data_IF_001319232789
#
_entry.id   IF_001319232789
#
_cell.length_a   1.000
_cell.length_b   1.000
_cell.length_c   1.000
_cell.angle_alpha   90.00
_cell.angle_beta   90.00
_cell.angle_gamma   90.00
#
_symmetry.space_group_name_H-M   'P 1'
#
loop_
_entity.id
_entity.type
_entity.pdbx_description
1 polymer ?
#
# COMPACT_ATOMS: atom_id res chain seq x y z
N UNK A 1 16.13 29.91 50.74
CA UNK A 1 14.89 29.61 49.99
C UNK A 1 15.70 29.13 48.81
N UNK A 2 15.87 27.58 48.90
CA UNK A 2 16.42 26.83 47.35
C UNK A 2 15.43 26.22 46.98
N UNK A 3 14.76 26.84 45.74
CA UNK A 3 14.00 26.01 44.82
C UNK A 3 14.66 24.99 43.83
N UNK A 4 14.71 23.36 44.05
CA UNK A 4 14.62 22.81 43.59
C UNK A 4 13.76 22.04 42.22
N UNK A 5 14.14 22.61 41.15
CA UNK A 5 13.60 22.67 39.47
C UNK A 5 13.68 20.88 39.29
N UNK A 6 12.90 19.93 39.51
CA UNK A 6 12.90 18.51 39.23
C UNK A 6 12.55 18.84 37.95
N UNK A 7 12.97 18.36 36.40
CA UNK A 7 13.00 18.51 35.27
C UNK A 7 12.35 16.67 35.11
N UNK A 8 11.49 16.54 35.09
CA UNK A 8 10.71 15.84 34.75
C UNK A 8 10.51 15.37 33.04
N UNK A 9 11.76 14.59 32.85
CA UNK A 9 12.06 14.23 31.45
C UNK A 9 11.17 13.42 30.87
N UNK A 10 9.55 13.79 30.16
CA UNK A 10 8.93 12.95 29.83
C UNK A 10 9.26 12.15 28.72
N UNK A 11 10.25 11.10 28.65
CA UNK A 11 11.09 10.37 27.48
C UNK A 11 9.34 10.06 26.82
N UNK A 12 9.19 10.50 25.51
CA UNK A 12 7.92 9.98 24.93
C UNK A 12 8.74 8.58 23.78
N UNK A 13 9.03 7.68 24.62
CA UNK A 13 9.40 6.60 23.63
C UNK A 13 7.93 6.40 22.68
N UNK A 14 8.17 6.63 21.83
CA UNK A 14 7.22 6.63 20.33
C UNK A 14 7.47 5.13 19.89
N UNK A 15 6.96 4.21 20.87
CA UNK A 15 6.64 2.68 20.68
C UNK A 15 6.45 2.70 19.51
N UNK A 16 7.08 2.88 18.29
CA UNK A 16 6.96 2.52 16.69
C UNK A 16 6.75 1.17 16.63
N UNK A 17 5.14 0.73 16.01
CA UNK A 17 4.37 -0.18 15.83
C UNK A 17 5.36 -1.21 14.95
N UNK A 18 5.57 -2.44 15.69
CA UNK A 18 6.77 -3.58 14.47
C UNK A 18 5.58 -3.81 13.73
N UNK A 19 6.09 -3.57 12.17
CA UNK A 19 4.92 -3.93 11.25
C UNK A 19 5.75 -5.04 10.72
N UNK A 20 6.76 -5.59 10.86
CA UNK A 20 7.54 -6.54 10.35
C UNK A 20 6.63 -8.26 10.76
N UNK A 21 6.63 -9.49 9.68
CA UNK A 21 6.76 -10.28 9.91
C UNK A 21 7.68 -11.03 9.73
N UNK A 22 7.36 -12.37 10.96
CA UNK A 22 8.39 -13.53 10.51
C UNK A 22 8.50 -13.87 9.09
N UNK A 23 9.82 -13.75 7.87
CA UNK A 23 9.99 -14.00 6.96
C UNK A 23 9.61 -15.17 6.26
N UNK A 24 9.39 -16.43 7.27
CA UNK A 24 9.62 -17.78 6.98
C UNK A 24 8.03 -18.44 7.03
N UNK A 25 7.42 -17.29 7.89
CA UNK A 25 5.75 -17.67 8.55
C UNK A 25 4.80 -16.85 8.33
N UNK A 26 5.15 -15.81 7.10
CA UNK A 26 4.41 -14.91 6.53
C UNK A 26 2.52 -15.30 6.47
N UNK A 27 2.39 -16.47 5.92
CA UNK A 27 1.22 -16.89 5.59
C UNK A 27 0.48 -17.65 6.60
N UNK A 28 1.39 -18.02 7.81
CA UNK A 28 0.33 -18.30 8.62
C UNK A 28 0.19 -16.85 9.91
N UNK A 29 1.22 -15.84 9.61
CA UNK A 29 0.94 -15.03 10.53
C UNK A 29 -0.15 -14.27 10.06
N UNK A 30 -0.29 -13.79 8.64
CA UNK A 30 -1.66 -13.25 8.35
C UNK A 30 -2.56 -14.13 8.44
N UNK A 31 -2.75 -15.19 8.38
CA UNK A 31 -4.06 -16.29 8.17
C UNK A 31 -5.02 -16.20 10.11
N UNK A 32 -3.38 -16.02 10.67
CA UNK A 32 -3.77 -16.12 12.34
C UNK A 32 -4.53 -14.96 12.58
N UNK A 33 -4.34 -13.63 11.81
CA UNK A 33 -4.98 -12.37 12.24
C UNK A 33 -6.42 -12.37 11.60
N UNK A 34 -6.61 -13.27 10.74
CA UNK A 34 -7.79 -13.17 9.66
C UNK A 34 -9.09 -12.76 10.54
N UNK A 35 -9.86 -12.88 11.49
CA UNK A 35 -10.73 -12.92 12.40
C UNK A 35 -10.50 -11.50 12.71
N UNK A 36 -9.96 -11.06 12.85
CA UNK A 36 -9.57 -9.31 13.00
C UNK A 36 -9.26 -7.99 12.21
N UNK A 37 -9.40 -8.94 10.91
CA UNK A 37 -9.05 -8.19 9.62
C UNK A 37 -10.38 -8.58 8.46
N UNK A 38 -11.47 -8.22 8.98
CA UNK A 38 -12.01 -8.97 8.21
C UNK A 38 -12.83 -7.87 6.75
N UNK A 39 -12.27 -6.47 7.05
CA UNK A 39 -13.00 -5.62 6.11
C UNK A 39 -12.02 -5.55 5.09
N UNK A 40 -12.78 -4.96 4.12
CA UNK A 40 -12.18 -4.81 2.72
C UNK A 40 -12.62 -3.20 1.74
N UNK A 41 -13.03 -2.69 2.68
CA UNK A 41 -13.27 -0.68 2.10
C UNK A 41 -11.95 -0.26 2.95
N UNK A 42 -11.27 0.60 1.96
CA UNK A 42 -10.27 1.56 1.98
C UNK A 42 -10.55 3.35 1.95
N UNK A 43 -10.48 4.16 2.76
CA UNK A 43 -10.83 5.44 2.11
C UNK A 43 -9.04 5.87 2.53
N UNK A 44 -9.04 6.47 0.86
CA UNK A 44 -7.62 7.16 0.98
C UNK A 44 -8.27 8.50 0.74
N UNK A 45 -7.34 9.48 1.65
CA UNK A 45 -7.85 10.92 1.79
C UNK A 45 -6.03 11.56 1.38
N UNK A 46 -6.39 12.58 0.39
CA UNK A 46 -5.42 13.15 -0.04
C UNK A 46 -5.52 14.93 -0.28
N UNK A 47 -4.63 15.76 -0.68
CA UNK A 47 -4.79 16.80 -0.97
C UNK A 47 -5.65 17.58 -2.24
N UNK A 48 -5.91 16.67 -3.01
CA UNK A 48 -6.62 16.59 -4.04
C UNK A 48 -7.87 15.83 -4.27
N UNK A 49 -8.01 15.54 -3.25
CA UNK A 49 -9.85 15.04 -3.00
C UNK A 49 -9.65 12.92 -1.97
N UNK A 50 -10.69 12.67 -1.80
CA UNK A 50 -11.08 11.84 -1.77
C UNK A 50 -10.93 10.36 -2.46
N UNK A 51 -10.53 8.96 -2.68
CA UNK A 51 -11.02 7.93 -3.35
C UNK A 51 -11.82 6.64 -2.16
N UNK A 52 -12.26 5.80 -3.00
CA UNK A 52 -12.33 4.70 -1.96
C UNK A 52 -12.08 3.21 -3.04
N UNK A 53 -11.33 2.36 -1.79
CA UNK A 53 -10.57 0.71 -3.14
C UNK A 53 -11.64 0.15 -2.13
N UNK A 54 -11.93 -1.02 -2.98
CA UNK A 54 -12.68 -2.24 -2.37
C UNK A 54 -11.53 -3.47 -2.70
N UNK A 55 -10.87 -4.27 -1.50
CA UNK A 55 -9.73 -5.33 -2.12
C UNK A 55 -10.56 -6.67 -1.98
N UNK A 56 -9.64 -7.47 -3.21
CA UNK A 56 -10.84 -8.64 -3.39
C UNK A 56 -10.58 -9.53 -2.34
N UNK A 57 -11.74 -10.35 -1.84
CA UNK A 57 -11.46 -11.69 -1.04
C UNK A 57 -10.77 -12.84 -1.92
N UNK A 58 -10.80 -12.85 -2.78
CA UNK A 58 -9.90 -13.94 -3.90
C UNK A 58 -8.31 -13.81 -3.44
N UNK A 59 -7.60 -12.91 -2.67
CA UNK A 59 -6.74 -12.41 -3.05
C UNK A 59 -6.09 -12.15 -1.35
N UNK A 60 -7.05 -13.75 0.01
CA UNK A 60 -6.86 -13.35 1.13
C UNK A 60 -5.92 -12.56 1.94
N UNK A 61 -4.37 -13.40 1.20
CA UNK A 61 -3.22 -12.51 2.37
C UNK A 61 -2.67 -11.11 1.54
N UNK A 62 -3.02 -11.01 0.67
CA UNK A 62 -2.43 -9.18 0.23
C UNK A 62 -3.63 -8.68 0.82
N UNK A 63 -4.94 -9.00 0.91
CA UNK A 63 -6.21 -8.09 1.71
C UNK A 63 -5.76 -7.78 2.93
N UNK A 64 -5.39 -9.26 3.92
CA UNK A 64 -4.93 -9.50 5.07
C UNK A 64 -4.00 -8.57 5.70
N UNK A 65 -3.03 -8.71 4.90
CA UNK A 65 -1.80 -7.64 4.82
C UNK A 65 -1.93 -6.27 5.00
N UNK A 66 -2.77 -5.86 3.70
CA UNK A 66 -2.79 -4.34 3.88
C UNK A 66 -3.96 -3.92 4.80
N UNK A 67 -5.24 -4.51 5.18
CA UNK A 67 -5.63 -4.11 6.08
C UNK A 67 -4.71 -4.04 7.19
N UNK A 68 -4.55 -4.93 7.57
CA UNK A 68 -3.14 -4.96 9.05
C UNK A 68 -2.06 -4.09 8.98
N UNK A 69 -1.69 -3.46 7.81
CA UNK A 69 -0.87 -2.20 7.64
C UNK A 69 -1.94 -0.77 7.62
N UNK A 70 -2.70 -0.97 7.51
CA UNK A 70 -3.42 0.22 7.77
C UNK A 70 -3.80 0.24 9.26
N UNK A 71 -4.57 -0.38 9.39
CA UNK A 71 -4.48 -0.86 10.93
C UNK A 71 -3.36 -0.26 11.95
N UNK A 72 -2.48 -0.94 11.66
CA UNK A 72 -1.27 -0.40 12.66
C UNK A 72 -0.53 0.85 12.37
N UNK A 73 -1.17 1.83 11.45
CA UNK A 73 -0.60 2.86 11.35
C UNK A 73 0.44 3.37 10.14
N UNK A 74 1.11 2.35 9.11
CA UNK A 74 2.24 2.27 8.43
C UNK A 74 1.97 3.09 7.36
N UNK A 75 1.21 3.19 6.94
CA UNK A 75 0.62 4.14 5.33
C UNK A 75 0.66 5.81 6.00
N UNK A 76 0.44 6.25 7.18
CA UNK A 76 1.01 7.31 7.85
C UNK A 76 1.95 8.25 7.40
N UNK A 77 1.98 9.31 6.44
CA UNK A 77 2.85 10.43 6.27
C UNK A 77 3.87 9.25 5.15
N UNK A 78 2.50 8.80 4.04
CA UNK A 78 2.99 8.06 2.80
C UNK A 78 2.91 8.89 1.43
N UNK A 79 3.07 8.72 0.49
CA UNK A 79 3.02 9.29 -0.46
C UNK A 79 3.07 8.71 -1.90
N UNK A 80 2.02 9.06 -2.65
CA UNK A 80 2.25 8.35 -4.20
C UNK A 80 3.38 9.39 -4.59
N UNK A 81 4.75 8.04 -5.00
CA UNK A 81 5.85 9.22 -5.31
C UNK A 81 6.29 8.65 -6.66
N UNK A 82 5.34 8.34 -7.59
CA UNK A 82 5.99 7.77 -9.18
C UNK A 82 4.62 7.30 -9.89
N UNK A 83 4.64 7.96 -10.86
CA UNK A 83 3.54 7.28 -11.96
C UNK A 83 4.83 6.56 -12.49
N UNK A 84 4.13 4.92 -12.73
CA UNK A 84 4.68 3.88 -12.72
C UNK A 84 4.31 3.91 -14.02
N UNK A 85 5.75 3.65 -15.01
CA UNK A 85 5.49 2.90 -16.06
C UNK A 85 4.40 3.81 -17.49
N UNK A 86 4.22 4.91 -17.22
CA UNK A 86 3.07 6.00 -17.78
C UNK A 86 1.67 5.04 -17.59
N UNK A 87 1.24 3.60 -16.74
CA UNK A 87 0.55 2.75 -16.29
C UNK A 87 -0.73 3.27 -15.14
N UNK A 88 0.21 3.79 -13.93
CA UNK A 88 -0.79 3.78 -13.32
C UNK A 88 -0.09 5.21 -12.06
N UNK A 89 -0.39 4.89 -11.04
CA UNK A 89 0.21 5.83 -9.58
C UNK A 89 0.78 4.57 -8.60
N UNK A 90 1.79 4.81 -8.27
CA UNK A 90 2.49 4.11 -7.23
C UNK A 90 3.09 4.95 -6.19
N UNK A 91 2.60 4.04 -4.77
CA UNK A 91 2.71 4.80 -3.49
C UNK A 91 3.00 3.52 -2.45
N UNK A 92 2.83 4.16 -1.25
CA UNK A 92 3.09 3.20 -0.29
C UNK A 92 4.62 3.46 0.62
N UNK A 93 5.25 2.46 1.18
CA UNK A 93 6.51 2.44 1.21
C UNK A 93 7.35 2.67 0.74
N UNK A 94 8.31 3.57 0.69
CA UNK A 94 9.01 4.10 -0.16
C UNK A 94 10.51 2.86 0.50
N UNK A 95 11.83 3.26 -0.57
CA UNK A 95 13.18 2.13 -0.11
C UNK A 95 13.55 1.97 1.11
N UNK A 96 13.73 3.03 2.09
CA UNK A 96 14.06 3.50 3.38
C UNK A 96 13.23 2.82 4.57
N UNK A 97 11.69 2.55 3.88
CA UNK A 97 10.48 1.84 4.40
C UNK A 97 10.03 0.87 4.52
N UNK A 98 10.77 0.17 3.88
CA UNK A 98 10.87 -1.11 3.33
C UNK A 98 11.22 -2.53 4.30
N UNK A 99 9.63 -3.36 4.69
CA UNK A 99 9.52 -4.38 5.34
C UNK A 99 10.43 -5.44 5.29
N UNK A 100 10.72 -6.27 6.13
CA UNK A 100 11.67 -7.33 6.14
C UNK A 100 10.57 -8.44 6.01
N UNK A 101 9.64 -8.60 4.67
CA UNK A 101 9.06 -9.88 4.50
C UNK A 101 8.49 -9.53 3.09
N UNK A 102 8.50 -10.51 1.67
CA UNK A 102 6.97 -10.59 1.31
C UNK A 102 6.31 -11.46 1.58
N UNK A 103 5.29 -10.83 0.21
CA UNK A 103 3.66 -11.61 0.64
C UNK A 103 3.86 -12.81 -0.79
N UNK A 104 3.24 -13.67 -0.63
CA UNK A 104 3.36 -14.70 -1.05
C UNK A 104 2.35 -14.61 -2.64
N UNK A 105 2.38 -14.75 -4.09
CA UNK A 105 1.75 -13.90 -5.01
C UNK A 105 0.53 -15.10 -4.73
N UNK A 106 -0.81 -14.31 -5.11
CA UNK A 106 -2.00 -14.76 -5.45
C UNK A 106 -2.43 -14.40 -6.95
N UNK A 107 -1.88 -14.67 -7.99
CA UNK A 107 -2.41 -14.70 -9.04
C UNK A 107 -3.74 -15.14 -9.27
N UNK A 108 -4.60 -14.41 -9.94
CA UNK A 108 -6.11 -15.35 -10.12
C UNK A 108 -6.35 -14.80 -11.27
N UNK A 109 -6.66 -15.68 -12.58
CA UNK A 109 -6.80 -15.24 -13.79
C UNK A 109 -8.07 -14.45 -14.09
N UNK A 110 -9.28 -14.16 -13.09
CA UNK A 110 -9.78 -12.98 -13.88
C UNK A 110 -9.71 -11.59 -13.65
N UNK A 111 -8.62 -11.71 -12.43
CA UNK A 111 -8.32 -10.43 -11.52
C UNK A 111 -6.79 -9.98 -12.53
N UNK A 112 -7.72 -9.57 -14.01
CA UNK A 112 -6.78 -8.69 -15.15
C UNK A 112 -6.62 -7.09 -14.87
N UNK A 113 -5.17 -6.61 -14.58
CA UNK A 113 -4.80 -5.47 -14.64
C UNK A 113 -5.51 -4.19 -15.35
N UNK A 114 -6.39 -3.87 -14.99
CA UNK A 114 -7.41 -3.08 -16.13
C UNK A 114 -7.88 -1.23 -15.29
N UNK A 115 -7.90 -0.43 -15.83
CA UNK A 115 -8.33 1.05 -14.81
C UNK A 115 -8.78 0.61 -13.65
N UNK A 116 -8.67 1.48 -12.80
CA UNK A 116 -8.72 1.11 -11.57
C UNK A 116 -8.50 -0.06 -10.54
N UNK A 117 -7.76 -1.37 -11.22
CA UNK A 117 -7.25 -2.01 -10.75
C UNK A 117 -6.10 -1.55 -9.28
N UNK A 118 -6.29 -2.28 -8.46
CA UNK A 118 -5.43 -1.77 -7.39
C UNK A 118 -4.34 -3.32 -7.40
N UNK A 119 -3.03 -2.77 -7.76
CA UNK A 119 -1.65 -4.45 -7.54
C UNK A 119 -0.83 -3.80 -6.39
N UNK A 120 -0.26 -4.94 -6.53
CA UNK A 120 1.16 -4.99 -5.90
C UNK A 120 2.07 -4.52 -6.71
N UNK A 121 3.59 -3.32 -6.15
CA UNK A 121 4.69 -3.74 -6.76
C UNK A 121 4.78 -5.05 -5.73
N UNK A 122 6.67 -5.40 -6.57
CA UNK A 122 7.22 -6.12 -6.37
C UNK A 122 8.93 -5.72 -6.21
N UNK A 123 9.73 -6.90 -5.41
CA UNK A 123 10.89 -6.56 -5.55
C UNK A 123 11.60 -7.53 -6.69
N UNK A 124 11.76 -7.55 -7.78
CA UNK A 124 12.57 -8.56 -8.65
C UNK A 124 13.97 -9.41 -8.90
N UNK A 125 14.52 -8.31 -8.01
CA UNK A 125 16.27 -8.99 -7.36
C UNK A 125 15.76 -9.80 -6.95
N UNK A 126 16.78 -11.21 -7.01
CA UNK A 126 16.78 -12.33 -6.19
C UNK A 126 14.75 -13.18 -5.75
N UNK A 127 14.51 -12.77 -6.13
CA UNK A 127 12.77 -12.83 -6.18
C UNK A 127 12.22 -14.26 -7.03
N UNK A 128 12.48 -15.36 -7.03
CA UNK A 128 11.80 -16.28 -8.17
C UNK A 128 10.26 -17.15 -7.95
N UNK A 129 10.03 -16.87 -6.62
CA UNK A 129 8.87 -16.72 -6.12
C UNK A 129 7.82 -15.84 -6.37
N UNK A 130 8.31 -14.52 -7.24
CA UNK A 130 6.77 -13.69 -7.52
C UNK A 130 6.76 -12.59 -6.29
N UNK A 131 6.94 -13.28 -5.25
CA UNK A 131 6.28 -12.89 -4.37
C UNK A 131 6.40 -10.89 -4.16
N UNK A 132 5.19 -10.28 -3.48
CA UNK A 132 4.93 -8.95 -3.35
C UNK A 132 5.76 -8.35 -2.52
N UNK A 133 5.81 -6.96 -2.93
CA UNK A 133 6.21 -6.03 -1.59
C UNK A 133 5.09 -6.34 -0.46
N UNK A 134 5.47 -6.09 0.55
CA UNK A 134 4.37 -6.21 1.79
C UNK A 134 3.71 -4.54 1.73
N UNK A 135 4.44 -3.63 1.07
CA UNK A 135 3.68 -2.26 1.36
C UNK A 135 3.99 -1.35 -0.01
N UNK A 136 4.64 -1.36 -1.18
CA UNK A 136 4.66 -1.06 -2.11
C UNK A 136 3.07 -1.43 -3.06
N UNK A 137 2.59 -0.54 -3.80
CA UNK A 137 0.95 -0.61 -4.41
C UNK A 137 1.05 0.61 -5.13
N UNK A 138 0.35 -0.33 -6.47
CA UNK A 138 0.15 0.62 -7.47
C UNK A 138 -1.46 0.94 -7.59
N UNK A 139 -2.08 1.78 -8.31
CA UNK A 139 -3.71 2.10 -9.28
C UNK A 139 -3.38 2.22 -10.46
N UNK A 140 -3.82 1.22 -11.37
CA UNK A 140 -3.54 1.51 -12.95
C UNK A 140 -4.62 2.66 -13.24
N UNK A 141 -4.13 3.51 -14.45
CA UNK A 141 -5.13 4.18 -14.67
C UNK A 141 -5.21 3.99 -16.28
N UNK A 142 -4.36 3.09 -17.16
CA UNK A 142 -4.57 2.81 -18.25
C UNK A 142 -5.01 1.72 -18.77
N UNK A 143 -5.60 0.46 -19.12
CA UNK A 143 -5.88 -0.43 -18.90
C UNK A 143 -4.71 -1.55 -20.51
N UNK A 144 -4.91 -0.48 -21.26
CA UNK A 144 -3.47 -1.09 -22.69
C UNK A 144 -2.59 -1.37 -21.51
N UNK A 145 -1.83 -0.42 -21.74
CA UNK A 145 -0.29 -0.33 -21.10
C UNK A 145 -0.21 -1.29 -19.93
N UNK A 146 -1.41 -1.45 -19.20
CA UNK A 146 -1.24 -2.21 -17.87
C UNK A 146 -1.84 -3.84 -18.74
N UNK A 147 -1.73 -4.28 -19.56
CA UNK A 147 -1.85 -5.66 -20.48
C UNK A 147 -0.83 -6.24 -20.12
N UNK A 148 0.87 -5.96 -20.57
CA UNK A 148 1.52 -6.41 -19.94
C UNK A 148 2.21 -6.61 -18.55
N UNK A 149 0.86 -6.01 -17.52
CA UNK A 149 1.32 -6.64 -16.00
C UNK A 149 1.05 -8.10 -15.46
N UNK A 150 -0.65 -8.42 -16.37
CA UNK A 150 -0.74 -9.46 -16.92
C UNK A 150 0.04 -10.47 -15.87
N UNK A 151 -0.56 -11.06 -15.16
CA UNK A 151 0.36 -12.56 -14.18
C UNK A 151 1.67 -12.35 -13.93
N UNK A 152 1.91 -10.66 -13.43
CA UNK A 152 3.22 -10.19 -13.32
C UNK A 152 3.26 -9.31 -12.01
N UNK A 153 2.77 -9.25 -11.59
CA UNK A 153 1.70 -8.08 -10.94
C UNK A 153 0.60 -8.63 -10.01
N UNK A 154 0.82 -9.17 -8.80
CA UNK A 154 -0.94 -10.02 -7.70
C UNK A 154 -1.60 -8.45 -8.06
N UNK A 155 -2.95 -7.76 -9.17
CA UNK A 155 -4.52 -7.25 -8.33
C UNK A 155 -4.93 -7.80 -7.01
N UNK A 156 -5.09 -6.74 -6.57
CA UNK A 156 -5.83 -7.74 -5.41
C UNK A 156 -7.22 -6.45 -4.90
N UNK A 157 -7.17 -6.03 -5.83
CA UNK A 157 -8.27 -5.10 -5.35
C UNK A 157 -8.75 -3.95 -6.59
N UNK A 158 -9.89 -2.92 -6.11
CA UNK A 158 -10.24 -2.19 -7.07
C UNK A 158 -10.60 -0.69 -6.61
N UNK A 159 -10.46 0.47 -7.37
CA UNK A 159 -10.88 2.22 -7.25
C UNK A 159 -12.55 1.78 -7.04
N UNK A 160 -13.41 1.90 -6.09
CA UNK A 160 -14.28 2.15 -6.38
C UNK A 160 -15.42 3.65 -5.76
N UNK A 161 -14.99 4.59 -5.75
CA UNK A 161 -14.65 6.12 -6.23
C UNK A 161 -14.06 6.68 -6.03
N UNK A 162 -14.10 7.93 -6.98
CA UNK A 162 -13.03 8.72 -6.87
C UNK A 162 -11.75 8.51 -7.88
N UNK A 163 -12.32 7.74 -8.96
CA UNK A 163 -11.24 7.35 -9.81
C UNK A 163 -10.62 9.08 -10.24
N UNK A 164 -11.42 9.89 -10.65
CA UNK A 164 -11.06 11.59 -11.31
C UNK A 164 -10.13 11.77 -10.00
N UNK A 165 -9.87 11.64 -8.80
CA UNK A 165 -8.53 12.10 -7.82
C UNK A 165 -7.30 11.22 -8.27
N UNK A 166 -7.76 9.51 -8.55
CA UNK A 166 -6.50 9.46 -9.22
C UNK A 166 -5.98 9.07 -10.31
N UNK A 167 -7.08 10.07 -11.14
CA UNK A 167 -6.79 10.69 -12.72
C UNK A 167 -6.00 12.16 -12.23
N UNK A 168 -6.63 12.70 -10.97
CA UNK A 168 -6.05 13.97 -11.10
C UNK A 168 -3.86 13.43 -10.64
N UNK A 169 -3.61 12.53 -9.46
CA UNK A 169 -2.65 12.41 -9.12
C UNK A 169 -1.81 11.83 -10.03
N UNK A 170 -2.10 11.53 -11.22
CA UNK A 170 -1.76 10.91 -12.43
C UNK A 170 -0.94 11.70 -13.40
N UNK A 171 -1.68 12.29 -13.58
CA UNK A 171 -1.67 13.50 -14.83
C UNK A 171 -0.86 14.65 -13.53
N UNK A 172 -0.23 14.60 -12.74
CA UNK A 172 0.59 15.61 -12.01
C UNK A 172 2.02 15.94 -13.02
N UNK A 173 2.51 17.07 -12.80
CA UNK A 173 3.53 17.49 -13.60
C UNK A 173 4.49 16.37 -12.62
N UNK A 174 5.74 15.82 -13.78
CA UNK A 174 6.50 14.61 -13.32
C UNK A 174 7.73 14.91 -14.38
N UNK A 175 8.82 14.19 -13.89
CA UNK A 175 10.33 14.00 -14.75
C UNK A 175 10.61 12.66 -13.95
N UNK A 176 10.92 11.80 -15.24
CA UNK A 176 11.58 10.74 -14.74
C UNK A 176 10.35 9.62 -13.87
N UNK A 177 9.19 9.69 -14.53
CA UNK A 177 8.06 8.69 -13.30
C UNK A 177 8.32 9.26 -11.91
N UNK A 178 8.73 10.75 -11.11
CA UNK A 178 8.91 11.22 -10.17
C UNK A 178 7.50 12.62 -10.42
N UNK A 179 6.57 12.49 -9.86
CA UNK A 179 5.85 13.81 -9.14
C UNK A 179 6.85 15.21 -8.70
N UNK A 180 6.32 16.09 -9.53
CA UNK A 180 7.20 17.18 -8.88
C UNK A 180 7.06 17.50 -7.32
N UNK A 181 5.56 17.43 -6.93
CA UNK A 181 5.03 17.65 -5.99
C UNK A 181 4.65 16.08 -5.51
N UNK A 182 5.76 14.98 -4.72
CA UNK A 182 4.56 13.93 -4.20
C UNK A 182 3.38 14.21 -3.45
N UNK A 183 2.57 13.35 -3.45
CA UNK A 183 0.96 13.64 -3.12
C UNK A 183 1.35 12.91 -2.00
N UNK A 184 1.11 13.53 -0.92
CA UNK A 184 0.43 12.67 0.25
C UNK A 184 -0.28 12.02 0.56
N UNK A 185 -0.77 10.94 1.32
CA UNK A 185 -2.14 10.37 1.28
C UNK A 185 -1.75 9.98 2.47
N UNK A 186 -3.42 9.81 3.31
CA UNK A 186 -3.88 9.13 4.67
C UNK A 186 -4.78 7.83 4.47
N UNK A 187 -4.75 7.03 4.70
CA UNK A 187 -5.58 5.62 4.60
C UNK A 187 -6.21 5.00 5.50
N UNK A 188 -7.60 5.35 5.56
CA UNK A 188 -8.25 4.64 6.49
C UNK A 188 -8.90 3.32 6.32
N UNK A 189 -9.66 1.98 7.27
CA UNK A 189 -10.81 0.95 6.84
C UNK A 189 -12.17 1.47 7.14
N UNK A 190 -12.66 1.31 5.93
CA UNK A 190 -13.99 1.67 6.29
C UNK A 190 -14.66 0.49 6.50
N UNK A 191 -16.38 0.31 7.63
CA UNK A 191 -16.74 -0.64 8.17
C UNK A 191 -17.68 -1.46 6.48
#
# INVERSE_FOLDING_TARGET
MRILILFFAFCLFSCQSNWNLDPVHVKESLQKGADQWTENKVLVTTRLGDFEMELDPRTPLHRLNFIRLVKMGYFEDRYFYRIVYVTGIQGGGEYRDRLNYLVPAEYIDELKPVRGSLAMARYDEGNPEQASSPSEFFIVTDTEQAARFYKKYVVFGKVTKGMAVVDSIFNAKSYDEKPVIPVKFDIKVLP
#
